data_IF_202129717078
#
_entry.id   IF_202129717078
#
_cell.length_a   1.000
_cell.length_b   1.000
_cell.length_c   1.000
_cell.angle_alpha   90.00
_cell.angle_beta   90.00
_cell.angle_gamma   90.00
#
_symmetry.space_group_name_H-M   'P 1'
#
loop_
_entity.id
_entity.type
_entity.pdbx_description
1 polymer ?
#
# COMPACT_ATOMS: atom_id res chain seq x y z
N UNK A 1 22.39 2.41 -41.04
CA UNK A 1 21.52 4.32 -41.54
C UNK A 1 20.47 3.51 -40.86
N UNK A 2 19.69 3.92 -39.43
CA UNK A 2 18.68 3.32 -39.18
C UNK A 2 17.77 4.28 -39.41
N UNK A 3 16.82 4.11 -39.93
CA UNK A 3 15.66 4.90 -40.55
C UNK A 3 14.89 5.91 -38.69
N UNK A 4 14.41 6.87 -38.37
CA UNK A 4 13.79 7.69 -37.35
C UNK A 4 12.53 7.92 -37.82
N UNK A 5 11.95 6.86 -37.42
CA UNK A 5 10.56 7.04 -37.14
C UNK A 5 10.04 8.00 -36.00
N UNK A 6 10.14 9.16 -36.05
CA UNK A 6 9.46 10.63 -35.80
C UNK A 6 8.12 10.30 -35.29
N UNK A 7 7.52 10.69 -33.93
CA UNK A 7 6.73 10.32 -33.85
C UNK A 7 6.42 12.31 -33.46
N UNK A 8 5.70 12.89 -34.41
CA UNK A 8 4.68 14.01 -34.09
C UNK A 8 4.07 14.23 -32.96
N UNK A 9 5.01 14.47 -31.88
CA UNK A 9 4.71 14.79 -30.46
C UNK A 9 5.19 15.92 -30.21
N UNK A 10 5.32 17.25 -30.38
CA UNK A 10 6.50 18.44 -30.21
C UNK A 10 5.18 19.23 -28.52
N UNK A 11 4.62 18.49 -28.41
CA UNK A 11 3.81 18.95 -27.08
C UNK A 11 3.74 18.34 -26.04
N UNK A 12 4.10 16.54 -26.16
CA UNK A 12 4.19 16.21 -24.97
C UNK A 12 5.64 16.45 -23.58
N UNK A 13 6.50 16.80 -24.65
CA UNK A 13 7.67 17.03 -23.11
C UNK A 13 8.37 18.73 -23.84
N UNK A 14 7.60 19.73 -23.00
CA UNK A 14 8.09 20.96 -23.21
C UNK A 14 9.47 21.68 -22.03
N UNK A 15 10.63 22.02 -22.66
CA UNK A 15 11.52 22.71 -22.13
C UNK A 15 11.77 23.37 -22.18
N UNK A 16 11.83 24.07 -21.26
CA UNK A 16 12.39 26.02 -21.08
C UNK A 16 13.05 25.93 -19.43
N UNK A 17 14.42 26.72 -20.02
CA UNK A 17 15.15 27.06 -18.86
C UNK A 17 15.63 25.97 -17.52
N UNK A 18 15.73 25.41 -18.94
CA UNK A 18 16.91 23.89 -18.13
C UNK A 18 15.98 23.09 -17.50
N UNK A 19 14.53 22.85 -17.29
CA UNK A 19 13.33 22.62 -16.64
C UNK A 19 12.67 21.78 -18.43
N UNK A 20 12.40 20.22 -17.69
CA UNK A 20 11.39 19.21 -18.89
C UNK A 20 10.00 19.18 -18.18
N UNK A 21 9.54 19.47 -19.18
CA UNK A 21 7.70 19.36 -18.68
C UNK A 21 7.15 18.16 -19.41
N UNK A 22 6.53 17.17 -18.67
CA UNK A 22 5.74 16.09 -19.45
C UNK A 22 4.27 15.79 -19.21
N UNK A 23 4.23 17.02 -20.25
CA UNK A 23 2.51 16.94 -20.54
C UNK A 23 1.82 15.81 -21.30
N UNK A 24 1.62 14.61 -19.98
CA UNK A 24 1.02 13.64 -20.90
C UNK A 24 -0.41 13.92 -21.37
N UNK A 25 -0.88 13.18 -22.73
CA UNK A 25 -1.92 13.27 -23.30
C UNK A 25 -3.53 12.93 -22.39
N UNK A 26 -4.55 13.65 -22.52
CA UNK A 26 -5.76 13.25 -22.09
C UNK A 26 -5.81 11.36 -22.52
N UNK A 27 -6.23 10.96 -21.31
CA UNK A 27 -6.28 9.80 -20.79
C UNK A 27 -5.40 8.99 -20.64
N UNK A 28 -4.54 9.39 -20.28
CA UNK A 28 -3.36 9.02 -19.40
C UNK A 28 -3.47 8.80 -18.29
N UNK A 29 -3.03 7.92 -17.61
CA UNK A 29 -3.32 7.50 -16.18
C UNK A 29 -1.58 7.48 -15.64
N UNK A 30 -1.21 7.70 -14.33
CA UNK A 30 -0.57 7.35 -13.87
C UNK A 30 -0.72 5.98 -12.36
N UNK A 31 0.20 5.16 -12.88
CA UNK A 31 -0.28 4.32 -11.49
C UNK A 31 -0.25 4.66 -10.22
N UNK A 32 0.65 5.39 -9.72
CA UNK A 32 0.74 5.88 -8.15
C UNK A 32 -0.26 6.95 -8.06
N UNK A 33 -0.78 8.06 -8.73
CA UNK A 33 -2.58 8.82 -8.67
C UNK A 33 -3.52 7.85 -8.62
N UNK A 34 -3.46 6.69 -9.50
CA UNK A 34 -4.53 5.39 -9.67
C UNK A 34 -4.56 5.10 -7.85
N UNK A 35 -3.22 4.76 -7.59
CA UNK A 35 -3.34 3.71 -6.16
C UNK A 35 -3.58 4.92 -5.24
N UNK A 36 -3.08 5.97 -5.16
CA UNK A 36 -3.50 6.65 -4.07
C UNK A 36 -4.81 7.46 -4.14
N UNK A 37 -5.57 7.50 -5.35
CA UNK A 37 -7.12 7.82 -5.13
C UNK A 37 -7.35 6.51 -5.08
N UNK A 38 -7.23 5.37 -5.27
CA UNK A 38 -8.21 4.01 -4.91
C UNK A 38 -8.27 3.97 -3.62
N UNK A 39 -6.79 4.16 -2.58
CA UNK A 39 -6.86 4.36 -1.23
C UNK A 39 -7.59 5.07 -0.84
N UNK A 40 -7.78 6.38 -1.12
CA UNK A 40 -8.70 7.32 -0.36
C UNK A 40 -10.24 6.80 -0.47
N UNK A 41 -11.04 6.28 -1.47
CA UNK A 41 -11.79 5.62 -2.36
C UNK A 41 -12.10 5.00 -1.36
N UNK A 42 -11.34 3.95 -0.92
CA UNK A 42 -11.25 2.64 0.16
C UNK A 42 -11.99 3.16 0.92
N UNK A 43 -10.99 3.84 2.12
CA UNK A 43 -11.40 4.30 3.11
C UNK A 43 -12.12 5.10 3.37
N UNK A 44 -13.09 5.70 2.30
CA UNK A 44 -14.44 6.60 2.63
C UNK A 44 -15.44 5.08 1.94
N UNK A 45 -14.82 4.54 1.80
CA UNK A 45 -15.86 3.65 1.75
C UNK A 45 -16.15 2.64 3.06
N UNK A 46 -14.75 2.45 3.43
CA UNK A 46 -15.09 1.81 4.84
C UNK A 46 -15.85 2.54 5.95
N UNK A 47 -15.31 3.83 5.84
CA UNK A 47 -15.90 4.71 6.80
C UNK A 47 -17.79 4.83 6.70
N UNK A 48 -18.30 4.71 5.25
CA UNK A 48 -19.49 4.66 5.18
C UNK A 48 -20.45 3.09 4.95
N UNK A 49 -19.28 2.13 5.44
CA UNK A 49 -19.90 0.83 5.63
C UNK A 49 -20.21 0.16 4.66
N UNK A 50 -20.00 0.31 3.35
CA UNK A 50 -19.47 -0.03 2.06
C UNK A 50 -18.49 -0.93 1.80
N UNK A 51 -18.31 -2.54 3.04
CA UNK A 51 -17.08 -3.13 2.92
C UNK A 51 -17.05 -4.01 1.58
N UNK A 52 -17.62 -3.72 0.54
CA UNK A 52 -17.34 -4.65 -0.51
C UNK A 52 -16.76 -3.83 -1.26
N UNK A 53 -17.19 -2.32 -1.84
CA UNK A 53 -16.22 -1.55 -2.24
C UNK A 53 -14.85 -1.13 -1.81
N UNK A 54 -14.64 -1.02 -0.38
CA UNK A 54 -13.85 -0.86 0.20
C UNK A 54 -12.93 -1.74 0.07
N UNK A 55 -13.17 -3.04 -0.04
CA UNK A 55 -12.56 -4.32 -0.42
C UNK A 55 -11.98 -4.20 -2.45
N UNK A 56 -12.47 -4.19 -2.93
CA UNK A 56 -12.36 -3.76 -4.45
C UNK A 56 -11.30 -2.50 -4.80
N UNK A 57 -11.33 -1.29 -3.77
CA UNK A 57 -10.84 -0.01 -4.22
C UNK A 57 -9.55 -0.28 -3.62
N UNK A 58 -9.32 -0.96 -2.27
CA UNK A 58 -8.53 -0.86 -1.56
C UNK A 58 -7.54 -2.39 -2.74
N UNK A 59 -8.15 -3.75 -3.17
CA UNK A 59 -7.78 -4.40 -3.75
C UNK A 59 -6.88 -4.26 -5.02
N UNK A 60 -7.56 -3.20 -5.29
CA UNK A 60 -6.38 -2.08 -6.84
C UNK A 60 -5.77 -1.61 -6.43
N UNK A 61 -6.01 -0.51 -5.12
CA UNK A 61 -4.71 0.09 -4.79
C UNK A 61 -3.49 -0.96 -4.44
N UNK A 62 -3.45 -2.08 -3.76
CA UNK A 62 -2.67 -2.97 -3.49
C UNK A 62 -1.71 -3.77 -4.69
N UNK A 63 -2.61 -4.08 -5.29
CA UNK A 63 -2.08 -4.81 -6.83
C UNK A 63 -0.88 -3.44 -7.56
N UNK A 64 -1.62 -2.58 -7.81
CA UNK A 64 -0.80 -1.23 -8.43
C UNK A 64 0.50 -1.18 -7.47
N UNK A 65 0.65 -0.93 -6.45
CA UNK A 65 1.83 -0.63 -5.16
C UNK A 65 2.80 -1.84 -5.23
N UNK A 66 2.25 -3.26 -5.30
CA UNK A 66 2.87 -4.28 -4.97
C UNK A 66 4.41 -4.29 -6.11
N UNK A 67 4.23 -4.21 -7.36
CA UNK A 67 5.22 -3.45 -7.80
C UNK A 67 6.06 -2.63 -7.31
N UNK A 68 7.94 -3.12 -7.78
CA UNK A 68 9.15 -2.44 -7.13
C UNK A 68 9.01 -0.97 -8.05
N UNK A 69 8.63 -0.32 -7.31
CA UNK A 69 8.88 1.30 -7.91
C UNK A 69 10.45 1.28 -8.81
N UNK A 70 10.43 1.31 -9.61
CA UNK A 70 12.04 1.69 -10.26
C UNK A 70 12.92 0.58 -10.01
N UNK A 71 12.72 -0.57 -10.50
CA UNK A 71 13.41 -1.38 -9.92
C UNK A 71 15.22 -1.22 -10.97
N UNK A 72 15.99 -1.46 -9.98
CA UNK A 72 17.50 -0.97 -10.47
C UNK A 72 17.79 0.61 -10.50
N UNK A 73 17.09 1.44 -9.95
CA UNK A 73 17.30 2.80 -9.48
C UNK A 73 17.59 2.80 -8.00
N UNK A 74 18.36 3.06 -7.49
CA UNK A 74 19.09 3.30 -5.66
C UNK A 74 19.36 4.73 -5.61
N UNK A 75 19.22 5.98 -6.06
CA UNK A 75 18.85 7.11 -5.63
C UNK A 75 18.16 7.39 -4.46
N UNK A 76 18.91 8.45 -3.21
CA UNK A 76 17.91 8.58 -2.38
C UNK A 76 16.92 9.37 -2.29
N UNK A 77 16.36 9.96 -3.25
CA UNK A 77 15.50 9.91 -3.68
C UNK A 77 13.95 8.66 -3.88
N UNK A 78 15.34 7.94 -4.22
CA UNK A 78 14.23 6.90 -5.55
C UNK A 78 13.46 5.99 -3.73
N UNK A 79 14.45 5.99 -3.13
CA UNK A 79 14.45 5.43 -1.51
C UNK A 79 13.64 5.76 -0.88
N UNK A 80 13.50 7.60 -0.98
CA UNK A 80 12.46 8.11 -0.18
C UNK A 80 10.68 7.82 -0.93
N UNK A 81 10.87 7.62 -1.99
CA UNK A 81 10.09 7.35 -3.01
C UNK A 81 9.07 6.17 -2.45
N UNK A 82 9.74 4.84 -2.32
CA UNK A 82 9.37 3.37 -2.11
C UNK A 82 8.92 3.65 -0.84
N UNK A 83 9.60 4.65 0.44
CA UNK A 83 8.91 4.49 1.55
C UNK A 83 7.40 5.08 1.50
N UNK A 84 7.02 6.12 0.72
CA UNK A 84 5.81 6.74 0.33
C UNK A 84 5.12 5.62 0.07
N UNK A 85 5.55 4.88 -0.86
CA UNK A 85 4.28 3.95 -1.49
C UNK A 85 4.23 2.75 -0.58
N UNK A 86 5.31 2.52 0.21
CA UNK A 86 5.04 1.56 1.00
C UNK A 86 4.28 2.07 2.25
N UNK A 87 4.17 3.20 2.75
CA UNK A 87 2.79 3.99 3.79
C UNK A 87 1.85 3.91 3.03
N UNK A 88 1.79 4.20 1.68
CA UNK A 88 0.32 3.92 1.34
C UNK A 88 -0.45 2.56 0.98
N UNK A 89 0.34 1.59 0.41
CA UNK A 89 0.31 0.38 0.51
C UNK A 89 -0.46 -0.02 1.96
N UNK A 90 0.61 -0.03 2.89
CA UNK A 90 0.06 -0.23 4.17
C UNK A 90 -1.17 0.34 4.73
N UNK A 91 -1.74 1.90 4.06
CA UNK A 91 -3.29 2.11 4.50
C UNK A 91 -4.49 1.12 3.53
N UNK A 92 -3.57 0.69 2.25
CA UNK A 92 -4.51 -0.38 1.81
C UNK A 92 -4.58 -1.79 2.16
N UNK A 93 -4.12 -2.11 3.17
CA UNK A 93 -3.75 -3.50 3.38
C UNK A 93 -4.62 -3.12 4.91
N UNK A 94 -4.52 -2.08 5.43
CA UNK A 94 -5.21 -2.19 6.82
C UNK A 94 -6.62 -2.10 6.18
N UNK A 95 -6.92 -1.07 5.45
CA UNK A 95 -8.74 -1.05 5.18
C UNK A 95 -9.25 -2.73 4.41
N UNK A 96 -8.01 -3.21 3.99
CA UNK A 96 -8.71 -4.54 3.64
C UNK A 96 -8.96 -5.49 4.82
N UNK A 97 -7.80 -5.31 5.94
CA UNK A 97 -8.20 -6.30 7.25
C UNK A 97 -9.72 -5.73 7.92
N UNK A 98 -9.79 -4.51 7.90
CA UNK A 98 -10.70 -3.66 8.62
C UNK A 98 -12.11 -3.85 7.93
N UNK A 99 -12.36 -3.81 6.82
CA UNK A 99 -13.52 -4.09 5.96
C UNK A 99 -13.78 -5.76 6.05
N UNK A 100 -12.91 -6.75 6.15
CA UNK A 100 -12.49 -8.48 5.95
C UNK A 100 -13.48 -8.58 7.49
N UNK A 101 -12.21 -7.85 8.70
CA UNK A 101 -13.23 -8.07 9.95
C UNK A 101 -15.07 -7.62 10.19
N UNK A 102 -15.03 -6.24 9.46
CA UNK A 102 -16.52 -5.99 10.05
C UNK A 102 -17.64 -6.58 8.94
N UNK A 103 -17.05 -7.16 8.05
CA UNK A 103 -17.76 -8.20 6.97
C UNK A 103 -17.88 -9.14 7.35
N UNK A 104 -17.42 -9.95 8.57
CA UNK A 104 -17.55 -11.43 9.06
C UNK A 104 -16.56 -12.25 8.22
N UNK A 105 -15.72 -12.25 8.17
CA UNK A 105 -14.49 -12.75 7.39
C UNK A 105 -13.38 -12.90 7.75
N UNK A 106 -12.85 -12.97 9.27
CA UNK A 106 -11.51 -12.51 10.20
C UNK A 106 -10.41 -13.43 9.54
N UNK A 107 -10.74 -14.62 8.59
CA UNK A 107 -9.87 -15.27 8.40
C UNK A 107 -9.40 -14.66 7.29
N UNK A 108 -9.89 -14.17 6.15
CA UNK A 108 -9.14 -12.87 5.08
C UNK A 108 -8.65 -12.37 5.68
N UNK A 109 -9.18 -11.49 7.00
CA UNK A 109 -8.45 -10.23 7.35
C UNK A 109 -7.18 -10.51 8.24
N UNK A 110 -6.75 -11.98 8.80
CA UNK A 110 -5.61 -12.28 9.00
C UNK A 110 -4.49 -12.62 8.13
N UNK A 111 -4.98 -12.56 7.23
CA UNK A 111 -3.81 -12.63 5.91
C UNK A 111 -3.42 -11.36 5.37
N UNK A 112 -4.31 -10.43 5.41
CA UNK A 112 -4.32 -9.15 4.86
C UNK A 112 -3.07 -8.30 6.53
N UNK A 113 -3.96 -8.23 7.67
CA UNK A 113 -3.00 -8.00 8.38
C UNK A 113 -1.23 -8.41 9.00
N UNK A 114 -0.95 -9.77 8.47
CA UNK A 114 -0.16 -10.45 8.13
C UNK A 114 0.67 -9.72 7.27
N UNK A 115 -0.02 -9.67 6.30
CA UNK A 115 0.83 -9.03 5.36
C UNK A 115 1.36 -7.53 5.86
N UNK A 116 0.50 -6.49 6.45
CA UNK A 116 0.91 -5.38 6.68
C UNK A 116 2.04 -5.25 8.12
N UNK A 117 1.95 -6.26 8.90
CA UNK A 117 2.95 -6.62 9.62
C UNK A 117 4.14 -7.15 9.10
N UNK A 118 4.27 -7.81 8.33
CA UNK A 118 5.89 -8.19 7.73
C UNK A 118 6.05 -6.90 6.86
N UNK A 119 5.32 -5.91 6.25
CA UNK A 119 5.72 -4.64 5.06
C UNK A 119 5.98 -3.70 6.50
N UNK A 120 5.40 -3.21 7.51
CA UNK A 120 5.39 -2.86 8.54
C UNK A 120 6.12 -3.12 10.16
N UNK A 121 6.89 -3.91 10.26
CA UNK A 121 7.47 -4.67 11.25
C UNK A 121 7.16 -4.13 12.94
N UNK A 122 7.42 -2.73 13.04
CA UNK A 122 6.90 -1.58 13.71
C UNK A 122 5.97 -0.48 14.34
N UNK A 123 5.26 -1.31 13.76
CA UNK A 123 3.70 -0.49 13.72
C UNK A 123 3.10 -0.93 14.92
N UNK A 124 2.79 -0.80 15.76
CA UNK A 124 2.04 -1.75 16.75
C UNK A 124 0.29 -1.71 16.24
N UNK A 125 -0.44 -0.48 15.03
CA UNK A 125 -1.43 -1.30 14.67
C UNK A 125 -1.68 -1.92 14.17
N UNK A 126 -0.53 -2.45 13.22
CA UNK A 126 -0.73 -3.89 12.83
C UNK A 126 -0.78 -4.80 13.27
N UNK A 127 -0.02 -5.31 15.01
CA UNK A 127 -0.28 -6.29 15.10
C UNK A 127 -1.79 -6.29 16.23
N UNK A 128 -1.87 -5.05 16.37
CA UNK A 128 -3.23 -4.90 16.86
C UNK A 128 -4.88 -5.31 15.97
N UNK A 129 -4.46 -5.02 15.14
CA UNK A 129 -5.28 -5.91 14.12
C UNK A 129 -5.16 -6.87 13.57
N UNK A 130 -4.08 -7.52 13.98
CA UNK A 130 -3.24 -9.10 13.76
C UNK A 130 -3.90 -9.64 14.63
N UNK A 131 -3.88 -9.41 15.54
CA UNK A 131 -4.98 -10.07 17.00
C UNK A 131 -5.81 -9.97 17.21
N UNK A 132 -6.86 -8.79 16.50
CA UNK A 132 -8.51 -8.62 16.40
C UNK A 132 -8.91 -9.72 15.16
N UNK A 133 -8.16 -10.02 14.43
CA UNK A 133 -8.54 -10.62 13.25
C UNK A 133 -8.33 -12.24 14.11
N UNK A 134 -6.86 -12.81 14.66
CA UNK A 134 -7.10 -13.73 14.82
C UNK A 134 -8.06 -14.43 16.12
N UNK A 135 -8.15 -13.76 16.85
CA UNK A 135 -9.36 -13.46 17.98
C UNK A 135 -10.94 -13.50 17.00
N UNK A 136 -11.18 -13.19 16.60
CA UNK A 136 -12.75 -13.42 15.10
C UNK A 136 -12.44 -14.45 14.50
N UNK A 137 -11.38 -14.91 13.99
CA UNK A 137 -11.34 -16.41 13.37
C UNK A 137 -11.56 -17.05 14.28
N UNK A 138 -11.46 -17.15 15.86
CA UNK A 138 -11.77 -18.14 16.91
C UNK A 138 -10.48 -18.91 16.97
N UNK A 139 -9.06 -17.91 16.89
CA UNK A 139 -7.76 -18.41 17.37
C UNK A 139 -7.18 -18.00 18.09
N UNK A 140 -7.41 -17.36 19.38
CA UNK A 140 -7.06 -16.92 20.46
C UNK A 140 -5.12 -17.34 20.67
N UNK A 141 -5.08 -18.24 20.70
CA UNK A 141 -3.57 -18.87 21.13
C UNK A 141 -2.82 -18.24 20.14
N UNK A 142 -3.30 -18.00 18.32
CA UNK A 142 -2.21 -17.41 17.72
C UNK A 142 -2.58 -16.08 18.10
N UNK A 143 -3.48 -15.29 18.61
CA UNK A 143 -3.58 -14.19 18.81
C UNK A 143 -2.26 -13.40 19.98
N UNK A 144 -2.35 -14.70 21.08
CA UNK A 144 -0.90 -15.01 22.42
C UNK A 144 -0.04 -14.21 21.46
N UNK A 145 0.56 -15.64 20.37
CA UNK A 145 1.92 -15.57 19.95
C UNK A 145 2.28 -14.39 18.79
N UNK A 146 1.22 -14.00 18.65
CA UNK A 146 1.41 -12.48 17.79
C UNK A 146 1.68 -11.25 18.87
N UNK A 147 0.94 -11.07 20.31
CA UNK A 147 1.30 -10.32 21.00
C UNK A 147 3.33 -10.62 21.57
N UNK A 148 3.45 -11.88 21.96
CA UNK A 148 4.60 -12.06 22.61
C UNK A 148 5.69 -11.98 21.49
N UNK A 149 5.34 -11.62 20.11
CA UNK A 149 6.48 -11.79 19.19
C UNK A 149 6.32 -10.31 19.39
N UNK A 150 5.18 -9.45 19.17
CA UNK A 150 5.30 -7.84 19.27
C UNK A 150 6.39 -7.08 20.83
N UNK A 151 6.18 -8.05 21.40
CA UNK A 151 6.54 -7.77 22.81
C UNK A 151 8.30 -8.17 22.49
N UNK A 152 8.95 -9.37 22.06
CA UNK A 152 10.20 -9.19 22.02
C UNK A 152 10.95 -8.44 20.72
N UNK A 153 10.18 -8.15 20.02
CA UNK A 153 10.67 -7.29 19.01
C UNK A 153 10.88 -5.69 19.70
N UNK A 154 10.00 -5.33 20.45
CA UNK A 154 10.03 -4.53 21.14
C UNK A 154 10.85 -4.02 22.58
N UNK A 155 11.14 -5.17 23.34
CA UNK A 155 12.43 -5.62 24.25
C UNK A 155 13.26 -5.71 23.60
N UNK A 156 14.21 -6.28 22.40
CA UNK A 156 15.01 -6.38 21.90
C UNK A 156 15.55 -5.11 21.23
N UNK A 157 15.04 -3.80 21.37
CA UNK A 157 15.42 -2.40 21.60
C UNK A 157 16.18 -1.88 22.10
N UNK A 158 17.50 -1.74 22.26
CA UNK A 158 18.36 -0.73 23.46
C UNK A 158 17.44 0.34 23.20
N UNK A 159 17.25 1.14 24.32
CA UNK A 159 16.45 1.91 24.28
C UNK A 159 18.33 3.50 24.15
N UNK A 160 18.56 3.49 22.88
CA UNK A 160 19.32 4.52 22.51
C UNK A 160 18.39 6.09 22.85
#
# INVERSE_FOLDING_TARGET
MLAGGGADDTGVLTSAFGCYRLDLPTGSWVDLIAAANAVQAAEAALAAGDFARAKDDAGAANALLREQFLPGEEGEWVKQKRRELDELRTRALDVLADAHLQSGAPREAVKWAKETVALEPFRETGYRRLMEAHVGAGNPAEALRVYERCRRLFADRPRG
#
